data_IF_550438592733
#
_entry.id   IF_550438592733
#
_cell.length_a   1.000
_cell.length_b   1.000
_cell.length_c   1.000
_cell.angle_alpha   90.00
_cell.angle_beta   90.00
_cell.angle_gamma   90.00
#
_symmetry.space_group_name_H-M   'P 1'
#
loop_
_entity.id
_entity.type
_entity.pdbx_description
1 polymer ?
#
# COMPACT_ATOMS: atom_id res chain seq x y z
N UNK A 1 -7.57 -15.24 3.04
CA UNK A 1 -6.44 -15.95 3.48
C UNK A 1 -6.07 -17.38 2.60
N UNK A 2 -5.07 -17.86 2.00
CA UNK A 2 -4.55 -18.58 1.02
C UNK A 2 -3.39 -19.75 1.64
N UNK A 3 -3.40 -21.14 1.32
CA UNK A 3 -2.71 -21.84 1.48
C UNK A 3 -2.38 -23.06 0.33
N UNK A 4 -1.18 -23.04 -0.03
CA UNK A 4 -0.81 -23.95 -1.42
C UNK A 4 0.31 -25.10 -1.46
N UNK A 5 -0.38 -25.84 -1.78
CA UNK A 5 0.09 -27.32 -2.45
C UNK A 5 0.23 -27.32 -3.66
N UNK A 6 1.38 -28.75 -4.12
CA UNK A 6 1.31 -28.71 -5.49
C UNK A 6 0.32 -28.96 -6.56
N UNK A 7 -0.56 -29.46 -6.00
CA UNK A 7 -2.03 -29.69 -6.65
C UNK A 7 -2.88 -28.91 -6.37
N UNK A 8 -3.53 -27.84 -5.09
CA UNK A 8 -4.71 -27.48 -4.34
C UNK A 8 -4.16 -26.20 -3.73
N UNK A 9 -5.17 -25.41 -3.72
CA UNK A 9 -5.16 -24.07 -3.13
C UNK A 9 -6.30 -24.30 -2.35
N UNK A 10 -6.52 -24.18 -0.73
CA UNK A 10 -7.14 -23.80 0.19
C UNK A 10 -7.44 -22.52 0.26
N UNK A 11 -8.84 -21.70 -0.50
CA UNK A 11 -8.99 -20.46 -0.36
C UNK A 11 -9.95 -19.90 1.01
N UNK A 12 -9.56 -19.23 1.99
CA UNK A 12 -10.58 -18.78 3.15
C UNK A 12 -10.78 -17.36 2.75
N UNK A 13 -12.32 -17.28 2.12
CA UNK A 13 -12.63 -15.79 1.92
C UNK A 13 -13.80 -15.43 2.80
N UNK A 14 -13.94 -14.01 2.74
CA UNK A 14 -15.16 -13.48 3.40
C UNK A 14 -14.91 -12.62 3.92
N UNK A 15 -16.01 -11.95 4.72
CA UNK A 15 -16.02 -10.80 5.52
C UNK A 15 -16.44 -11.11 7.21
N UNK A 16 -16.75 -9.88 8.00
CA UNK A 16 -17.33 -9.99 9.43
C UNK A 16 -18.10 -11.01 9.63
N UNK A 17 -19.29 -11.25 8.58
CA UNK A 17 -20.42 -11.27 8.57
C UNK A 17 -20.51 -12.86 8.10
N UNK A 18 -19.70 -13.68 6.92
CA UNK A 18 -19.61 -14.74 6.34
C UNK A 18 -18.16 -15.35 5.98
N UNK A 19 -17.68 -16.24 6.54
CA UNK A 19 -16.48 -16.73 6.09
C UNK A 19 -16.76 -18.05 5.11
N UNK A 20 -16.65 -18.46 4.20
CA UNK A 20 -16.21 -19.24 2.79
C UNK A 20 -14.72 -20.46 2.95
N UNK A 21 -14.85 -21.33 3.20
CA UNK A 21 -13.64 -21.92 2.88
C UNK A 21 -13.83 -23.13 1.89
N UNK A 22 -12.63 -22.74 0.48
CA UNK A 22 -12.08 -23.73 -0.79
C UNK A 22 -11.71 -24.02 -1.20
N UNK A 23 -11.81 -25.31 -1.90
CA UNK A 23 -10.73 -26.07 -2.15
C UNK A 23 -10.50 -25.65 -3.97
N UNK A 24 -9.32 -25.59 -4.44
CA UNK A 24 -9.28 -25.32 -5.59
C UNK A 24 -8.34 -26.23 -6.83
N UNK A 25 -7.88 -26.46 -7.74
CA UNK A 25 -6.66 -27.31 -8.51
C UNK A 25 -6.23 -25.81 -8.35
N UNK A 26 -4.42 -26.19 -8.14
CA UNK A 26 -3.78 -24.78 -7.90
C UNK A 26 -3.27 -24.56 -9.40
N UNK A 27 -3.32 -25.06 -10.24
CA UNK A 27 -3.23 -24.86 -11.54
C UNK A 27 -4.19 -23.60 -12.45
N UNK A 28 -5.44 -24.65 -12.30
CA UNK A 28 -6.51 -23.54 -12.76
C UNK A 28 -6.73 -22.44 -11.80
N UNK A 29 -6.64 -22.57 -10.70
CA UNK A 29 -6.99 -21.13 -9.63
C UNK A 29 -5.82 -19.85 -10.56
N UNK A 30 -4.56 -20.61 -10.40
CA UNK A 30 -3.62 -19.66 -10.92
C UNK A 30 -3.52 -19.03 -12.80
N UNK A 31 -4.20 -19.55 -13.20
CA UNK A 31 -4.82 -19.73 -14.63
C UNK A 31 -5.78 -18.56 -14.98
N UNK A 32 -6.20 -19.00 -13.77
CA UNK A 32 -7.51 -17.74 -13.83
C UNK A 32 -7.77 -16.63 -13.43
N UNK A 33 -6.37 -16.16 -12.13
CA UNK A 33 -5.84 -15.15 -11.08
C UNK A 33 -5.11 -14.24 -12.37
N UNK A 34 -4.28 -14.97 -13.13
CA UNK A 34 -3.61 -14.42 -14.22
C UNK A 34 -4.59 -13.98 -14.99
N UNK A 35 -5.49 -14.38 -15.75
CA UNK A 35 -6.15 -13.91 -16.75
C UNK A 35 -6.85 -12.78 -16.31
N UNK A 36 -7.70 -12.65 -14.92
CA UNK A 36 -8.36 -11.74 -14.27
C UNK A 36 -7.28 -10.52 -14.25
N UNK A 37 -5.92 -10.75 -13.92
CA UNK A 37 -5.09 -9.45 -14.05
C UNK A 37 -5.17 -9.23 -15.06
N UNK A 38 -4.49 -10.06 -16.52
CA UNK A 38 -4.68 -9.54 -17.59
C UNK A 38 -5.40 -8.58 -18.10
N UNK A 39 -6.18 -8.86 -18.19
CA UNK A 39 -7.72 -8.02 -18.48
C UNK A 39 -8.02 -6.74 -17.35
N UNK A 40 -7.22 -6.45 -16.41
CA UNK A 40 -7.23 -4.98 -15.74
C UNK A 40 -8.34 -5.54 -14.59
N UNK A 41 -8.72 -6.71 -14.31
CA UNK A 41 -9.37 -7.15 -13.51
C UNK A 41 -8.73 -7.60 -11.98
N UNK A 42 -8.89 -6.75 -10.88
CA UNK A 42 -8.15 -6.88 -9.88
C UNK A 42 -8.67 -8.18 -9.48
N UNK A 43 -8.52 -9.15 -8.72
CA UNK A 43 -9.37 -10.45 -7.78
C UNK A 43 -8.90 -10.13 -6.27
N UNK A 44 -7.63 -9.19 -5.97
CA UNK A 44 -7.62 -8.42 -4.72
C UNK A 44 -6.89 -7.24 -4.77
N UNK A 45 -7.01 -6.58 -3.58
CA UNK A 45 -6.08 -5.02 -3.68
C UNK A 45 -4.80 -5.01 -3.53
N UNK A 46 -4.57 -6.38 -2.55
CA UNK A 46 -3.58 -6.93 -2.09
C UNK A 46 -3.26 -7.76 -1.49
N UNK A 47 -2.08 -8.21 -0.97
CA UNK A 47 -1.45 -10.04 -0.68
C UNK A 47 -0.71 -9.60 -0.09
N UNK A 48 -0.43 -10.42 1.21
CA UNK A 48 0.61 -10.80 2.24
C UNK A 48 0.92 -12.08 1.60
N UNK A 49 2.35 -12.55 1.49
CA UNK A 49 2.75 -13.91 1.44
C UNK A 49 4.06 -13.98 2.42
N UNK A 50 3.49 -15.01 3.49
CA UNK A 50 4.55 -15.59 4.45
C UNK A 50 5.33 -16.43 4.40
N UNK A 51 5.44 -17.31 3.23
CA UNK A 51 6.56 -18.46 3.17
C UNK A 51 6.06 -19.69 4.25
N UNK A 52 4.39 -19.83 4.53
CA UNK A 52 3.82 -20.95 5.06
C UNK A 52 4.44 -21.95 4.39
N UNK A 53 3.60 -23.16 5.03
CA UNK A 53 3.74 -24.73 5.28
C UNK A 53 3.40 -24.74 3.37
N UNK A 54 4.14 -25.13 2.46
CA UNK A 54 3.87 -25.36 1.17
C UNK A 54 4.80 -25.06 -0.05
N UNK A 55 4.83 -25.03 -1.12
CA UNK A 55 5.62 -24.53 -1.91
C UNK A 55 4.91 -22.96 -2.57
N UNK A 56 6.44 -22.46 -2.82
CA UNK A 56 6.45 -20.78 -3.25
C UNK A 56 5.85 -21.08 -4.04
N UNK A 57 4.76 -19.98 -4.68
CA UNK A 57 4.04 -19.61 -6.05
C UNK A 57 5.24 -19.19 -7.22
N UNK A 58 5.37 -20.27 -8.06
CA UNK A 58 6.55 -20.16 -8.80
C UNK A 58 6.17 -18.97 -10.15
N UNK A 59 5.46 -18.08 -9.84
CA UNK A 59 4.47 -17.44 -10.97
C UNK A 59 4.14 -16.21 -10.16
N UNK A 60 4.74 -15.13 -10.77
CA UNK A 60 4.34 -13.66 -10.79
C UNK A 60 3.42 -12.59 -11.63
N UNK A 61 3.19 -12.33 -10.99
CA UNK A 61 1.59 -11.16 -11.74
C UNK A 61 2.76 -9.85 -11.74
N UNK A 62 3.30 -9.57 -12.68
CA UNK A 62 3.61 -8.35 -12.33
C UNK A 62 2.98 -6.59 -13.11
N UNK A 63 1.68 -7.15 -12.99
CA UNK A 63 0.94 -6.08 -13.09
C UNK A 63 0.39 -5.28 -11.79
N UNK A 64 0.10 -4.14 -12.14
CA UNK A 64 -0.68 -3.29 -11.34
C UNK A 64 -1.77 -2.36 -12.39
N UNK A 65 -2.85 -2.75 -11.31
CA UNK A 65 -4.25 -1.99 -12.02
C UNK A 65 -3.98 -0.10 -12.10
N UNK A 66 -3.36 0.43 -13.17
CA UNK A 66 -2.67 1.50 -12.96
C UNK A 66 -4.22 2.45 -13.06
N UNK A 67 -4.25 3.43 -11.97
CA UNK A 67 -4.93 4.36 -11.58
C UNK A 67 -5.34 5.57 -12.70
N UNK A 68 -6.36 5.86 -13.62
CA UNK A 68 -6.55 6.56 -14.46
C UNK A 68 -6.44 8.20 -14.02
N UNK A 69 -5.49 8.52 -13.60
CA UNK A 69 -5.49 10.11 -13.06
C UNK A 69 -5.63 9.95 -11.80
N UNK A 70 -5.75 11.36 -10.82
CA UNK A 70 -5.18 11.35 -9.47
C UNK A 70 -6.65 10.96 -8.82
N UNK A 71 -8.08 10.86 -9.24
CA UNK A 71 -8.82 10.82 -8.44
C UNK A 71 -9.23 9.50 -8.17
N UNK A 72 -8.87 8.93 -9.34
CA UNK A 72 -8.78 7.09 -9.02
C UNK A 72 -7.71 6.47 -8.48
N UNK A 73 -6.23 7.36 -8.09
CA UNK A 73 -5.50 7.32 -7.56
C UNK A 73 -5.70 7.65 -6.05
N UNK A 74 -6.45 8.68 -5.75
CA UNK A 74 -6.77 9.06 -4.15
C UNK A 74 -7.88 7.83 -3.76
N UNK A 75 -9.24 7.33 -4.34
CA UNK A 75 -9.44 6.30 -4.51
C UNK A 75 -8.91 5.35 -3.88
N UNK A 76 -7.94 4.84 -4.89
CA UNK A 76 -7.06 3.40 -4.65
C UNK A 76 -6.43 3.36 -3.52
N UNK A 77 -5.79 4.48 -3.45
CA UNK A 77 -4.99 4.47 -2.04
C UNK A 77 -5.95 4.45 -0.70
N UNK A 78 -7.24 5.39 -0.70
CA UNK A 78 -8.08 5.04 0.56
C UNK A 78 -8.16 3.71 0.57
N UNK A 79 -8.59 3.20 -0.29
CA UNK A 79 -9.10 1.52 -0.61
C UNK A 79 -7.76 0.47 0.63
N UNK A 80 -6.69 1.22 -0.13
CA UNK A 80 -5.80 0.10 0.34
C UNK A 80 -5.17 0.25 2.00
N UNK A 81 -5.49 1.85 2.45
CA UNK A 81 -5.28 1.69 3.51
C UNK A 81 -6.79 1.69 4.40
N UNK A 82 -8.31 1.46 4.42
CA UNK A 82 -9.12 1.09 4.65
C UNK A 82 -9.05 -0.48 4.83
N UNK A 83 -8.15 -1.42 3.72
CA UNK A 83 -8.03 -2.99 3.81
C UNK A 83 -6.80 -3.09 4.68
N UNK A 84 -5.88 -2.36 4.96
CA UNK A 84 -4.90 -2.30 5.60
C UNK A 84 -5.74 -2.85 7.51
N UNK A 85 -5.95 -1.50 7.78
CA UNK A 85 -6.97 -1.64 9.41
C UNK A 85 -8.02 -2.49 9.07
N UNK A 86 -8.55 -2.86 7.96
CA UNK A 86 -9.54 -4.01 8.66
C UNK A 86 -8.72 -5.60 8.12
N UNK A 87 -7.60 -5.97 7.81
CA UNK A 87 -7.46 -7.28 7.38
C UNK A 87 -5.83 -7.47 8.76
N UNK A 88 -4.63 -6.17 8.69
CA UNK A 88 -3.18 -7.01 8.99
C UNK A 88 -3.84 -6.37 10.37
N UNK A 89 -4.55 -6.21 11.00
CA UNK A 89 -4.74 -6.81 13.15
C UNK A 89 -4.90 -8.25 12.91
N UNK A 90 -5.71 -9.02 11.92
CA UNK A 90 -6.21 -10.27 11.82
C UNK A 90 -4.72 -11.31 11.15
N UNK A 91 -3.98 -10.59 9.68
CA UNK A 91 -3.32 -11.31 9.11
C UNK A 91 -1.59 -11.10 9.67
N UNK A 92 -1.25 -10.55 10.32
CA UNK A 92 -0.01 -10.04 10.81
C UNK A 92 -0.26 -9.45 12.42
N UNK A 93 -0.88 -9.86 13.03
CA UNK A 93 -1.12 -9.12 14.69
C UNK A 93 0.22 -8.34 15.48
N UNK A 94 0.21 -7.12 15.25
CA UNK A 94 1.68 -6.22 15.81
C UNK A 94 2.28 -6.19 14.77
N UNK A 95 2.40 -6.15 13.40
CA UNK A 95 3.12 -5.97 12.36
C UNK A 95 2.71 -4.83 12.01
N UNK A 96 3.24 -3.98 11.41
CA UNK A 96 3.20 -2.62 10.39
C UNK A 96 3.34 -2.92 9.07
N UNK A 97 2.95 -2.51 8.24
CA UNK A 97 2.60 -2.40 6.72
C UNK A 97 3.16 -1.32 6.00
N UNK A 98 3.98 -0.91 5.24
CA UNK A 98 3.99 0.24 4.77
C UNK A 98 4.49 -0.10 3.51
N UNK A 99 4.69 1.72 2.70
CA UNK A 99 5.68 1.61 1.04
C UNK A 99 5.98 2.72 1.33
N UNK A 100 7.03 3.22 0.50
CA UNK A 100 7.56 4.59 -0.26
C UNK A 100 6.72 4.75 -1.07
N UNK A 101 6.83 5.80 -1.39
CA UNK A 101 6.36 6.45 -2.82
C UNK A 101 7.81 7.44 -3.45
N UNK A 102 7.35 7.42 -4.46
CA UNK A 102 8.54 8.01 -5.47
C UNK A 102 7.73 8.88 -6.52
N UNK A 103 8.09 9.75 -6.59
CA UNK A 103 7.68 10.85 -7.81
C UNK A 103 8.77 11.09 -8.44
N UNK A 104 8.86 10.46 -10.11
CA UNK A 104 9.96 10.93 -11.03
C UNK A 104 10.77 12.11 -11.36
N UNK A 105 9.52 13.31 -11.08
CA UNK A 105 10.19 14.83 -10.66
C UNK A 105 10.66 15.04 -9.05
N UNK A 106 10.72 14.43 -8.31
CA UNK A 106 11.48 14.74 -6.95
C UNK A 106 11.61 13.74 -6.40
N UNK A 107 12.31 12.78 -7.02
CA UNK A 107 12.83 11.15 -6.53
C UNK A 107 13.97 11.61 -5.36
N UNK A 108 14.89 12.72 -5.42
CA UNK A 108 15.00 12.84 -4.09
C UNK A 108 14.30 13.08 -2.64
N UNK A 109 13.51 13.31 -2.93
CA UNK A 109 11.89 13.57 -1.45
C UNK A 109 11.39 12.16 -1.41
N UNK A 110 11.59 11.24 -1.27
CA UNK A 110 10.97 9.76 -0.43
C UNK A 110 9.60 9.99 0.29
N UNK A 111 8.33 9.87 -0.07
CA UNK A 111 7.64 9.68 1.05
C UNK A 111 6.72 8.37 1.30
N UNK A 112 7.31 7.96 2.74
CA UNK A 112 6.65 6.83 3.23
C UNK A 112 5.45 6.95 3.73
N UNK A 113 4.24 5.83 3.41
CA UNK A 113 3.29 5.69 3.99
C UNK A 113 2.98 4.41 4.73
N UNK A 114 2.82 4.58 5.77
CA UNK A 114 2.53 3.32 6.86
C UNK A 114 1.19 3.12 7.58
N UNK A 115 0.66 2.19 7.84
CA UNK A 115 -0.34 2.06 9.10
C UNK A 115 0.08 0.62 10.04
N UNK A 116 0.05 1.49 11.13
CA UNK A 116 1.03 0.63 12.52
C UNK A 116 -0.17 0.02 13.67
N UNK A 117 -0.67 -0.82 13.63
CA UNK A 117 -1.96 -1.51 14.18
C UNK A 117 -0.75 -2.29 15.79
N UNK A 118 -0.25 -0.88 16.42
CA UNK A 118 0.04 -0.86 18.11
C UNK A 118 -1.10 -1.22 18.74
N UNK A 119 -0.82 -1.80 19.17
CA UNK A 119 -2.22 -1.97 20.81
C UNK A 119 -2.21 -1.16 21.72
N UNK A 120 -1.98 0.10 21.60
CA UNK A 120 -1.91 1.33 22.39
C UNK A 120 -3.06 2.30 21.18
N UNK A 121 -2.11 2.75 20.58
CA UNK A 121 -1.82 3.57 19.42
C UNK A 121 -2.36 3.42 17.68
N UNK A 122 -3.21 2.62 16.90
CA UNK A 122 -3.05 2.38 16.22
C UNK A 122 -3.58 3.56 14.97
N UNK A 123 -2.45 3.66 13.90
CA UNK A 123 -2.79 5.03 13.20
C UNK A 123 -1.69 4.87 12.13
N UNK A 124 -2.60 5.62 10.86
CA UNK A 124 -1.98 6.05 9.66
C UNK A 124 -1.14 6.61 9.46
N UNK A 125 0.20 6.88 9.07
CA UNK A 125 0.91 7.44 9.10
C UNK A 125 1.59 7.81 7.88
N UNK A 126 1.47 8.93 7.46
CA UNK A 126 2.38 9.95 6.43
C UNK A 126 3.96 10.36 6.55
N UNK A 127 4.94 10.37 6.20
CA UNK A 127 6.27 10.50 6.38
C UNK A 127 6.85 11.67 5.11
N UNK A 128 7.61 12.51 5.46
CA UNK A 128 8.81 12.96 4.10
C UNK A 128 10.17 13.45 4.92
N UNK A 129 10.96 13.14 4.50
CA UNK A 129 12.34 13.93 4.66
C UNK A 129 12.60 15.20 3.47
N UNK A 130 12.58 16.35 4.39
CA UNK A 130 13.08 17.63 4.03
C UNK A 130 13.75 18.35 4.52
N UNK A 131 14.81 17.90 5.04
CA UNK A 131 15.76 18.45 6.02
C UNK A 131 17.03 19.30 4.32
N UNK A 132 16.81 19.08 2.88
CA UNK A 132 17.35 19.68 1.79
C UNK A 132 16.43 21.37 1.47
N UNK A 133 15.59 21.56 2.66
CA UNK A 133 14.98 22.96 2.64
C UNK A 133 15.02 23.35 3.89
N UNK A 134 15.32 25.04 3.79
CA UNK A 134 15.32 25.87 4.81
C UNK A 134 13.77 25.63 5.49
N UNK A 135 13.38 25.96 6.42
CA UNK A 135 12.18 25.85 7.41
C UNK A 135 11.61 27.26 7.53
N UNK A 136 11.54 27.86 6.65
CA UNK A 136 11.03 29.19 7.02
C UNK A 136 9.46 29.03 7.78
N UNK A 137 8.53 30.10 8.26
CA UNK A 137 7.15 30.20 8.62
C UNK A 137 6.39 30.27 7.28
N UNK A 138 6.95 30.81 6.06
CA UNK A 138 6.27 30.42 4.90
C UNK A 138 6.06 28.84 4.67
N UNK A 139 7.34 28.24 4.54
CA UNK A 139 7.40 27.16 4.34
C UNK A 139 6.01 26.30 4.95
N UNK A 140 6.34 26.44 6.46
CA UNK A 140 5.31 25.78 7.34
C UNK A 140 4.05 25.88 7.01
N UNK A 141 3.66 27.14 6.39
CA UNK A 141 1.80 27.59 5.97
C UNK A 141 1.60 26.64 4.84
N UNK A 142 2.81 26.25 3.81
CA UNK A 142 2.67 26.19 2.47
C UNK A 142 2.56 24.59 2.91
N UNK A 143 3.27 23.85 4.29
CA UNK A 143 3.55 22.27 4.46
C UNK A 143 1.80 22.30 5.21
N UNK A 144 1.44 23.04 6.24
CA UNK A 144 0.32 22.75 6.58
C UNK A 144 -1.03 22.74 5.93
N UNK A 145 -0.65 23.80 4.43
CA UNK A 145 -1.91 24.45 3.22
C UNK A 145 -2.05 22.91 3.03
N UNK A 146 -1.26 21.77 2.77
CA UNK A 146 -1.21 20.10 2.20
C UNK A 146 -1.80 19.43 3.15
N UNK A 147 -1.90 19.71 3.94
CA UNK A 147 -2.26 19.13 5.43
C UNK A 147 -1.12 18.04 6.12
N UNK A 148 0.07 18.38 6.15
CA UNK A 148 1.40 18.22 7.44
C UNK A 148 0.66 19.03 8.81
N UNK A 149 1.35 17.96 9.31
CA UNK A 149 0.71 18.46 10.85
C UNK A 149 1.46 18.68 11.51
N UNK A 150 2.91 18.14 11.31
CA UNK A 150 4.03 18.32 12.30
C UNK A 150 5.24 18.03 11.75
N UNK A 151 6.10 19.15 12.59
CA UNK A 151 7.63 18.96 12.04
C UNK A 151 8.65 18.71 12.98
N UNK A 152 9.31 17.45 12.96
CA UNK A 152 9.73 17.42 13.77
C UNK A 152 11.37 17.99 13.87
N UNK A 153 12.17 17.63 14.88
CA UNK A 153 13.57 18.55 15.22
C UNK A 153 14.60 18.18 14.19
N UNK A 154 14.78 17.33 13.24
CA UNK A 154 15.32 17.03 12.37
C UNK A 154 14.92 17.34 10.97
N UNK A 155 14.18 18.11 10.76
CA UNK A 155 13.05 18.63 9.87
C UNK A 155 12.84 17.72 8.63
N UNK A 156 12.00 16.75 9.42
CA UNK A 156 10.97 15.83 8.62
C UNK A 156 9.64 16.22 9.07
N UNK A 157 8.41 15.85 7.80
CA UNK A 157 7.11 16.46 8.34
C UNK A 157 6.37 15.12 8.00
N UNK A 158 5.43 14.87 9.08
CA UNK A 158 4.33 13.60 9.31
C UNK A 158 3.33 14.33 9.85
N UNK A 159 2.44 13.34 9.49
CA UNK A 159 0.80 13.53 9.39
C UNK A 159 0.68 11.93 10.31
N UNK A 160 0.13 12.38 11.55
CA UNK A 160 -0.30 11.15 12.21
C UNK A 160 -2.09 10.80 12.09
N UNK A 161 -2.89 9.92 11.88
CA UNK A 161 -4.65 9.87 11.96
C UNK A 161 -4.76 8.54 12.70
N UNK A 162 -5.88 8.51 13.69
CA UNK A 162 -5.67 7.19 14.41
C UNK A 162 -6.68 6.21 13.66
N UNK A 163 -6.84 5.68 13.53
CA UNK A 163 -7.91 4.13 13.23
C UNK A 163 -9.25 4.76 13.01
N UNK A 164 -9.43 5.02 14.31
CA UNK A 164 -10.98 4.94 14.95
C UNK A 164 -10.93 6.25 14.36
N UNK A 165 -10.66 7.18 13.41
CA UNK A 165 -11.01 8.26 12.84
C UNK A 165 -11.89 7.51 11.13
N UNK A 166 -12.79 7.38 11.14
CA UNK A 166 -13.56 6.83 9.55
C UNK A 166 -13.00 7.17 8.74
N UNK A 167 -12.69 8.98 8.71
CA UNK A 167 -11.70 9.63 7.67
C UNK A 167 -10.33 9.62 7.61
N UNK A 168 -9.73 8.85 8.32
CA UNK A 168 -8.74 8.75 8.58
C UNK A 168 -7.49 8.19 6.79
N UNK A 169 -8.53 7.25 6.60
CA UNK A 169 -7.81 6.79 5.07
C UNK A 169 -7.85 7.64 4.12
N UNK A 170 -9.06 8.35 3.67
CA UNK A 170 -9.38 9.05 2.81
C UNK A 170 -8.55 10.37 3.17
N UNK A 171 -8.58 10.85 4.38
CA UNK A 171 -7.62 12.37 4.60
C UNK A 171 -6.19 12.54 3.82
N UNK A 172 -5.67 10.88 4.47
CA UNK A 172 -4.08 10.15 4.22
C UNK A 172 -4.37 10.33 2.74
N UNK A 173 -5.11 9.41 1.96
CA UNK A 173 -4.87 9.48 0.60
C UNK A 173 -4.66 10.83 0.21
N UNK A 174 -5.88 11.62 0.23
CA UNK A 174 -5.94 13.12 -0.14
C UNK A 174 -4.61 13.83 0.08
N UNK A 175 -3.97 13.74 1.31
CA UNK A 175 -2.32 14.50 1.69
C UNK A 175 -1.53 14.13 1.04
N UNK A 176 -0.87 12.63 0.54
CA UNK A 176 -0.75 11.95 -0.43
C UNK A 176 -0.67 12.78 -2.11
N UNK A 177 -1.71 12.44 -2.55
CA UNK A 177 -2.25 12.82 -3.66
C UNK A 177 -1.78 14.69 -3.69
N UNK A 178 -2.11 15.44 -2.91
CA UNK A 178 -2.49 17.39 -2.93
C UNK A 178 -0.67 17.04 -3.10
N UNK A 179 0.13 16.28 -1.79
CA UNK A 179 1.46 17.09 -2.01
C UNK A 179 2.35 16.46 -3.37
N UNK A 180 2.24 15.11 -3.50
CA UNK A 180 2.47 14.63 -5.28
C UNK A 180 2.66 15.38 -6.15
N UNK A 181 1.26 15.94 -6.11
CA UNK A 181 0.71 17.40 -7.12
C UNK A 181 1.15 18.23 -7.32
N UNK A 182 1.58 18.91 -6.04
CA UNK A 182 2.33 20.32 -5.40
C UNK A 182 3.99 20.00 -5.58
N UNK A 183 4.38 19.16 -6.01
CA UNK A 183 5.71 18.80 -6.11
C UNK A 183 5.78 18.81 -7.62
N UNK A 184 4.84 18.79 -8.38
CA UNK A 184 5.35 18.98 -9.88
C UNK A 184 5.00 17.82 -10.35
N UNK A 185 4.04 16.61 -9.88
CA UNK A 185 4.03 15.72 -10.34
C UNK A 185 2.75 15.75 -11.33
N UNK A 186 2.89 15.39 -12.80
CA UNK A 186 1.56 15.68 -13.47
C UNK A 186 0.42 14.92 -13.65
N UNK A 187 1.22 13.12 -13.83
CA UNK A 187 0.14 12.39 -14.19
C UNK A 187 0.21 11.19 -13.03
N UNK A 188 -0.70 10.21 -12.70
CA UNK A 188 -0.47 9.49 -11.54
C UNK A 188 0.36 8.22 -12.16
N UNK A 189 0.55 7.82 -12.96
CA UNK A 189 1.85 6.86 -13.41
C UNK A 189 3.29 7.64 -13.91
N UNK A 190 3.36 8.36 -13.44
CA UNK A 190 4.74 9.31 -13.07
C UNK A 190 4.98 8.69 -11.26
N UNK A 191 4.37 8.06 -10.62
CA UNK A 191 4.36 7.66 -8.88
C UNK A 191 4.67 6.20 -9.19
N UNK A 192 5.72 5.96 -8.74
CA UNK A 192 6.39 4.21 -8.15
C UNK A 192 6.21 3.86 -6.67
N UNK A 193 5.10 3.42 -6.58
CA UNK A 193 5.56 2.91 -4.68
C UNK A 193 6.46 1.46 -4.73
N UNK A 194 7.67 1.74 -3.47
CA UNK A 194 8.81 0.88 -3.50
C UNK A 194 9.10 0.81 -2.28
N UNK A 195 9.63 -0.86 -1.79
CA UNK A 195 9.85 -0.63 -0.37
C UNK A 195 8.56 -1.51 0.31
N UNK A 196 7.63 -2.34 -0.35
CA UNK A 196 6.47 -2.56 0.42
C UNK A 196 6.66 -3.69 1.26
N UNK A 197 6.62 -3.88 2.52
CA UNK A 197 6.61 -4.54 3.70
C UNK A 197 5.67 -4.23 4.75
N UNK A 198 5.49 -5.57 5.40
CA UNK A 198 4.72 -5.77 6.29
C UNK A 198 5.48 -6.29 7.66
N UNK A 199 6.17 -5.06 8.22
CA UNK A 199 7.19 -5.53 9.30
C UNK A 199 7.84 -6.93 9.82
N UNK A 200 7.73 -7.79 9.03
CA UNK A 200 8.10 -9.27 8.79
C UNK A 200 9.35 -9.37 7.80
N UNK A 201 9.38 -11.07 8.04
CA UNK A 201 9.98 -11.07 5.94
C UNK A 201 8.94 -11.85 5.30
N UNK A 202 7.83 -11.29 5.60
CA UNK A 202 6.55 -11.31 4.67
C UNK A 202 6.96 -10.98 3.26
N UNK A 203 6.33 -11.09 2.20
CA UNK A 203 6.42 -10.72 0.79
C UNK A 203 5.06 -10.27 0.27
N UNK A 204 5.35 -8.43 0.72
CA UNK A 204 4.05 -7.83 0.81
C UNK A 204 3.10 -7.30 -0.84
N UNK A 205 2.46 -7.70 -1.29
CA UNK A 205 2.34 -7.14 -2.83
C UNK A 205 0.86 -5.84 -2.76
N UNK A 206 0.74 -4.83 -3.40
CA UNK A 206 -0.31 -3.97 -3.31
C UNK A 206 -0.88 -3.78 -4.93
N UNK A 207 -1.33 -4.44 -5.99
CA UNK A 207 -1.78 -3.97 -7.06
C UNK A 207 -2.64 -3.56 -7.20
N UNK A 208 -3.46 -3.44 -6.49
CA UNK A 208 -4.55 -2.19 -5.92
C UNK A 208 -4.17 -0.62 -5.58
N UNK A 209 -2.87 -0.41 -5.50
CA UNK A 209 -2.50 0.67 -5.39
C UNK A 209 -2.54 1.98 -6.42
N UNK A 210 -2.87 1.60 -7.50
CA UNK A 210 -3.35 2.54 -8.47
C UNK A 210 -2.09 3.33 -9.18
N UNK A 211 -0.46 2.72 -8.74
CA UNK A 211 0.40 3.06 -9.29
C UNK A 211 1.27 2.19 -9.47
N UNK A 212 2.51 1.98 -10.35
CA UNK A 212 3.84 1.36 -10.68
C UNK A 212 4.00 1.25 -9.32
N UNK A 213 4.91 0.03 -9.49
CA UNK A 213 5.93 -1.35 -7.77
C UNK A 213 6.64 -1.50 -8.61
N UNK A 214 7.70 -1.28 -7.82
CA UNK A 214 9.10 -1.34 -7.68
C UNK A 214 9.42 -2.40 -6.25
N UNK A 215 10.16 -3.59 -6.75
CA UNK A 215 10.55 -4.83 -7.32
C UNK A 215 9.40 -4.77 -7.86
N UNK A 216 9.00 -5.21 -9.30
CA UNK A 216 7.96 -5.89 -9.57
C UNK A 216 7.79 -7.17 -8.95
N UNK A 217 6.73 -7.65 -9.20
CA UNK A 217 6.94 -9.17 -8.06
C UNK A 217 7.36 -10.01 -9.68
N UNK A 218 8.37 -11.03 -8.96
CA UNK A 218 9.51 -11.94 -10.01
C UNK A 218 10.57 -10.91 -10.76
N UNK A 219 11.19 -9.57 -9.98
CA UNK A 219 12.15 -9.18 -10.07
C UNK A 219 13.28 -9.51 -9.42
N UNK A 220 12.95 -10.60 -8.13
CA UNK A 220 13.54 -11.23 -7.52
C UNK A 220 13.95 -12.53 -7.96
N UNK A 221 15.24 -12.39 -9.29
CA UNK A 221 16.24 -13.58 -8.99
C UNK A 221 17.38 -13.35 -8.01
#
# INVERSE_FOLDING_TARGET
MRWHGSERILLLSGDHGEALLSAHEAKAFVQEEYSRFDSGSLPYTWQLDRHGPGHDHGWTFNGHAAANGWAQTEEHLAQILVSWAEHMPLQAPGDWVSFKLWASRDWGRTMIVSYQPSQTDREFCAFIDDRGHEQTPERAAHMRARAWQDLDDTGSWYTRLPETDPTAPATLARLIVTDLRARGTVFSHQVTAWDISAGDHGKLWVPGLGGDVHPRRGEHF
#
